data_IF_761503305900
#
_entry.id   IF_761503305900
#
_cell.length_a   1.000
_cell.length_b   1.000
_cell.length_c   1.000
_cell.angle_alpha   90.00
_cell.angle_beta   90.00
_cell.angle_gamma   90.00
#
_symmetry.space_group_name_H-M   'P 1'
#
loop_
_entity.id
_entity.type
_entity.pdbx_description
1 polymer ?
#
# COMPACT_ATOMS: atom_id res chain seq x y z
N UNK A 1 -13.89 0.43 -28.85
CA UNK A 1 -14.56 1.56 -27.19
C UNK A 1 -13.20 2.52 -27.32
N UNK A 2 -11.77 2.41 -27.86
CA UNK A 2 -10.68 3.34 -28.04
C UNK A 2 -11.09 3.97 -29.49
N UNK A 3 -11.67 3.35 -30.37
CA UNK A 3 -11.60 3.51 -31.36
C UNK A 3 -12.82 4.05 -31.75
N UNK A 4 -13.87 4.44 -30.37
CA UNK A 4 -15.15 5.15 -30.47
C UNK A 4 -14.85 6.21 -29.76
N UNK A 5 -13.91 6.90 -29.22
CA UNK A 5 -13.56 8.21 -28.39
C UNK A 5 -13.79 8.14 -27.34
N UNK A 6 -14.53 6.93 -26.44
CA UNK A 6 -14.60 6.85 -25.39
C UNK A 6 -13.87 6.42 -24.34
N UNK A 7 -13.22 6.62 -24.91
CA UNK A 7 -11.53 6.66 -23.74
C UNK A 7 -10.40 6.87 -24.50
N UNK A 8 -10.10 8.27 -23.28
CA UNK A 8 -8.74 8.80 -23.81
C UNK A 8 -7.64 8.28 -23.13
N UNK A 9 -6.61 7.21 -23.80
CA UNK A 9 -5.26 6.93 -23.16
C UNK A 9 -4.57 7.42 -22.87
N UNK A 10 -3.88 7.86 -21.78
CA UNK A 10 -2.96 8.82 -21.20
C UNK A 10 -1.97 7.68 -20.67
N UNK A 11 -0.34 7.62 -21.73
CA UNK A 11 0.48 6.79 -20.77
C UNK A 11 1.02 7.68 -19.62
N UNK A 12 1.58 6.76 -18.80
CA UNK A 12 2.34 6.87 -17.82
C UNK A 12 3.66 6.60 -17.15
N UNK A 13 4.89 7.39 -16.82
CA UNK A 13 6.11 6.59 -16.68
C UNK A 13 6.27 6.52 -15.35
N UNK A 14 6.86 5.49 -15.07
CA UNK A 14 7.42 5.73 -13.68
C UNK A 14 8.26 6.58 -13.21
N UNK A 15 7.90 7.43 -12.16
CA UNK A 15 9.02 8.19 -10.88
C UNK A 15 8.84 9.56 -12.05
N UNK A 16 7.13 9.52 -12.68
CA UNK A 16 7.15 10.78 -13.17
C UNK A 16 5.69 11.40 -12.88
N UNK A 17 5.56 12.50 -12.55
CA UNK A 17 4.13 12.98 -12.18
C UNK A 17 3.23 13.54 -13.12
N UNK A 18 2.02 13.30 -12.90
CA UNK A 18 0.92 13.37 -13.50
C UNK A 18 -0.27 14.26 -13.34
N UNK A 19 -0.53 14.57 -13.76
CA UNK A 19 -1.79 15.81 -12.85
C UNK A 19 -2.79 15.43 -13.49
N UNK A 20 -3.33 14.76 -12.58
CA UNK A 20 -4.78 14.32 -13.11
C UNK A 20 -5.58 15.54 -12.79
N UNK A 21 -5.50 16.74 -12.06
CA UNK A 21 -6.52 17.83 -11.76
C UNK A 21 -5.52 18.67 -11.26
N UNK A 22 -6.17 19.95 -11.49
CA UNK A 22 -5.36 21.02 -11.16
C UNK A 22 -4.51 21.08 -9.93
N UNK A 23 -5.43 20.43 -8.75
CA UNK A 23 -4.88 20.16 -7.51
C UNK A 23 -4.59 18.91 -6.76
N UNK A 24 -4.40 17.80 -7.72
CA UNK A 24 -3.84 16.59 -7.48
C UNK A 24 -3.16 16.05 -8.63
N UNK A 25 -1.90 15.56 -8.58
CA UNK A 25 -1.16 14.71 -8.90
C UNK A 25 -0.55 13.32 -8.19
N UNK A 26 -0.48 12.53 -9.50
CA UNK A 26 0.20 11.10 -9.00
C UNK A 26 1.41 11.29 -9.84
N UNK A 27 2.44 10.45 -8.90
CA UNK A 27 3.52 9.58 -9.59
C UNK A 27 3.49 7.83 -8.91
N UNK A 28 3.94 7.61 -10.54
CA UNK A 28 3.75 5.76 -10.13
C UNK A 28 4.88 5.44 -9.69
N UNK A 29 5.30 4.35 -8.94
CA UNK A 29 6.00 3.83 -8.54
C UNK A 29 6.19 2.41 -8.98
N UNK A 30 6.76 2.04 -9.79
CA UNK A 30 7.47 0.59 -10.27
C UNK A 30 7.62 -0.39 -9.04
N UNK A 31 6.88 -1.49 -8.46
CA UNK A 31 7.04 -2.37 -7.64
C UNK A 31 7.35 -3.95 -7.40
N UNK A 32 7.91 -4.25 -6.80
CA UNK A 32 7.89 -5.71 -7.34
C UNK A 32 7.08 -6.32 -7.39
N UNK A 33 6.77 -7.22 -8.53
CA UNK A 33 5.89 -8.26 -8.37
C UNK A 33 6.42 -9.25 -9.31
N UNK A 34 5.34 -9.97 -8.87
CA UNK A 34 5.68 -11.87 -9.80
C UNK A 34 5.29 -11.58 -11.15
N UNK A 35 5.95 -11.09 -12.02
CA UNK A 35 5.42 -10.99 -13.44
C UNK A 35 4.82 -12.09 -14.39
N UNK A 36 3.74 -12.55 -14.84
CA UNK A 36 3.92 -13.50 -15.97
C UNK A 36 3.25 -12.31 -17.04
N UNK A 37 2.46 -10.95 -16.86
CA UNK A 37 1.89 -10.39 -18.01
C UNK A 37 1.71 -8.97 -17.66
N UNK A 38 2.20 -7.95 -16.06
CA UNK A 38 1.82 -6.83 -16.23
C UNK A 38 2.53 -6.12 -14.78
N UNK A 39 3.14 -4.83 -15.01
CA UNK A 39 3.80 -4.23 -14.05
C UNK A 39 2.55 -4.07 -12.84
N UNK A 40 2.82 -4.37 -11.63
CA UNK A 40 2.20 -3.27 -10.46
C UNK A 40 2.92 -2.30 -10.26
N UNK A 41 2.22 -1.15 -9.82
CA UNK A 41 2.87 0.31 -9.47
C UNK A 41 1.96 0.51 -8.04
N UNK A 42 2.64 0.93 -7.40
CA UNK A 42 2.13 1.68 -6.35
C UNK A 42 2.21 3.25 -6.91
N UNK A 43 1.34 4.28 -5.96
CA UNK A 43 1.24 5.77 -6.48
C UNK A 43 2.05 6.65 -5.06
N UNK A 44 2.31 7.78 -5.57
CA UNK A 44 2.52 8.47 -4.88
C UNK A 44 1.63 9.73 -5.26
N UNK A 45 0.20 10.22 -4.17
CA UNK A 45 -0.64 10.95 -4.44
C UNK A 45 -0.05 12.36 -3.57
N UNK A 46 -0.64 13.44 -4.49
CA UNK A 46 0.14 14.66 -3.96
C UNK A 46 -1.19 15.69 -4.36
N UNK A 47 -1.82 15.75 -3.16
CA UNK A 47 -2.97 16.84 -3.04
C UNK A 47 -2.56 18.68 -2.66
N UNK A 48 -3.33 19.18 -2.16
CA UNK A 48 -3.02 20.82 -2.19
C UNK A 48 -2.18 20.78 -0.92
N UNK A 49 -1.98 20.36 0.41
CA UNK A 49 -1.25 20.44 1.14
C UNK A 49 -0.97 18.79 1.85
N UNK A 50 -1.35 17.80 1.44
CA UNK A 50 -1.14 16.59 1.94
C UNK A 50 -0.78 15.71 0.79
N UNK A 51 -0.02 14.53 1.20
CA UNK A 51 0.78 13.30 0.20
C UNK A 51 0.51 12.02 1.21
N UNK A 52 -0.46 11.21 0.15
CA UNK A 52 -0.47 10.03 0.42
C UNK A 52 0.43 8.66 -0.34
N UNK A 53 0.98 7.97 0.21
CA UNK A 53 1.30 6.88 -0.30
C UNK A 53 0.29 5.67 -0.74
N UNK A 54 0.49 4.75 -2.06
CA UNK A 54 -0.74 3.79 -1.94
C UNK A 54 -0.04 2.39 -2.53
N UNK A 55 0.34 2.07 -2.37
CA UNK A 55 1.14 0.70 -2.16
C UNK A 55 0.00 -0.98 -1.95
N UNK A 56 -0.87 -1.20 -3.19
CA UNK A 56 -1.95 -1.88 -3.22
C UNK A 56 -1.63 -3.62 -2.93
N UNK A 57 -0.63 -3.87 -3.33
CA UNK A 57 -0.24 -4.95 -4.45
C UNK A 57 1.55 -5.15 -3.94
N UNK A 58 2.54 -6.09 -3.50
CA UNK A 58 3.87 -6.08 -3.81
C UNK A 58 4.05 -6.88 -2.95
N UNK A 59 5.28 -7.98 -4.16
CA UNK A 59 5.91 -8.99 -3.68
C UNK A 59 6.68 -8.98 -2.14
N UNK A 60 7.62 -8.10 -1.95
CA UNK A 60 8.23 -8.27 -1.07
C UNK A 60 9.04 -6.66 -0.81
N UNK A 61 9.16 -5.88 0.43
CA UNK A 61 9.60 -4.76 0.70
C UNK A 61 11.14 -4.96 0.27
N UNK A 62 11.47 -5.79 0.97
CA UNK A 62 12.96 -6.33 0.33
C UNK A 62 13.83 -6.13 -0.77
N UNK A 63 12.58 -6.65 -1.39
CA UNK A 63 12.60 -7.17 -3.34
C UNK A 63 13.11 -5.32 -3.96
N UNK A 64 12.74 -4.49 -3.11
CA UNK A 64 11.95 -2.70 -3.92
C UNK A 64 13.25 -2.26 -3.61
N UNK A 65 13.80 -1.32 -4.51
CA UNK A 65 15.02 -0.64 -4.57
C UNK A 65 14.50 0.74 -3.87
N UNK A 66 13.12 1.01 -3.64
CA UNK A 66 13.15 1.83 -2.67
C UNK A 66 12.56 2.14 -1.14
N UNK A 67 13.61 2.22 -0.18
CA UNK A 67 12.95 2.12 0.97
C UNK A 67 11.60 2.76 1.69
N UNK A 68 10.60 1.98 2.13
CA UNK A 68 9.63 2.00 2.01
C UNK A 68 9.18 2.84 3.57
N UNK A 69 10.12 2.45 4.70
CA UNK A 69 10.61 3.49 5.54
C UNK A 69 10.87 4.77 5.65
N UNK A 70 11.73 5.15 4.43
CA UNK A 70 11.61 6.50 3.80
C UNK A 70 10.58 6.90 2.79
N UNK A 71 9.70 6.24 2.21
CA UNK A 71 8.74 6.66 1.38
C UNK A 71 7.53 7.12 2.77
N UNK A 72 7.20 6.15 3.76
CA UNK A 72 6.30 6.47 4.80
C UNK A 72 6.49 7.83 5.45
N UNK A 73 8.15 8.17 6.00
CA UNK A 73 8.30 9.54 6.66
C UNK A 73 8.36 10.87 5.80
N UNK A 74 7.80 11.12 4.30
CA UNK A 74 7.95 11.56 3.35
C UNK A 74 5.95 11.87 2.94
N UNK A 75 4.87 11.49 3.82
CA UNK A 75 3.24 11.11 3.47
C UNK A 75 2.56 11.65 4.52
N UNK A 76 1.56 12.09 4.82
CA UNK A 76 0.72 12.25 5.67
C UNK A 76 -0.16 10.74 5.77
N UNK A 77 -0.22 10.21 4.73
CA UNK A 77 -0.97 8.70 4.52
C UNK A 77 -0.27 7.74 4.11
N UNK A 78 0.01 6.62 4.41
CA UNK A 78 0.44 5.33 3.43
C UNK A 78 -0.71 4.17 3.88
N UNK A 79 -0.82 3.79 2.42
CA UNK A 79 -1.92 2.79 2.30
C UNK A 79 -1.14 1.48 1.93
N UNK A 80 -0.40 0.31 2.70
CA UNK A 80 0.41 -0.49 2.41
C UNK A 80 -0.46 -1.87 2.25
N UNK A 81 0.17 -2.81 1.49
CA UNK A 81 -0.20 -4.20 1.37
C UNK A 81 -0.30 -4.98 2.24
N UNK A 82 -1.49 -5.68 3.09
CA UNK A 82 -1.50 -6.40 3.98
C UNK A 82 -2.11 -7.69 3.82
N UNK A 83 -2.03 -8.04 2.74
CA UNK A 83 -2.78 -9.08 1.68
C UNK A 83 -2.97 -10.41 2.70
N UNK A 84 -1.56 -11.30 3.51
CA UNK A 84 -1.53 -11.87 4.53
C UNK A 84 -0.87 -11.47 5.56
N UNK A 85 -1.61 -11.63 6.62
CA UNK A 85 -0.55 -11.55 8.51
C UNK A 85 0.34 -12.68 8.17
N UNK A 86 0.54 -14.04 8.04
CA UNK A 86 1.89 -14.74 8.27
C UNK A 86 1.52 -15.58 7.35
N UNK A 87 2.91 -16.49 7.45
CA UNK A 87 2.60 -17.85 6.89
C UNK A 87 1.91 -18.85 6.54
N UNK A 88 1.40 -19.32 5.70
CA UNK A 88 0.66 -20.40 5.93
C UNK A 88 -1.34 -20.56 6.04
N UNK A 89 -1.75 -18.89 5.49
CA UNK A 89 -2.82 -18.54 5.61
C UNK A 89 -3.59 -19.29 4.27
N UNK A 90 -2.83 -20.00 3.31
CA UNK A 90 -4.17 -20.07 2.36
C UNK A 90 -3.28 -21.70 2.03
N UNK A 91 -4.11 -22.75 1.34
CA UNK A 91 -3.83 -24.37 1.10
C UNK A 91 -2.84 -24.31 0.07
N UNK A 92 -1.39 -23.73 0.39
CA UNK A 92 -0.78 -23.82 -0.96
C UNK A 92 0.78 -22.91 -0.54
N UNK A 93 2.04 -22.99 -0.70
CA UNK A 93 3.06 -22.29 -0.20
C UNK A 93 3.01 -20.95 -0.74
N UNK A 94 3.24 -19.86 0.42
CA UNK A 94 3.23 -18.45 0.27
C UNK A 94 3.97 -18.00 -0.80
N UNK A 95 5.22 -18.52 -0.86
CA UNK A 95 6.44 -18.09 -2.04
C UNK A 95 5.44 -17.69 -3.19
N UNK A 96 4.57 -18.44 -3.75
CA UNK A 96 3.95 -18.93 -5.26
C UNK A 96 2.52 -17.88 -5.27
N UNK A 97 2.61 -16.47 -4.34
CA UNK A 97 1.63 -15.71 -3.83
C UNK A 97 2.36 -14.71 -2.95
N UNK A 98 3.38 -14.25 -3.75
CA UNK A 98 4.55 -13.42 -2.79
C UNK A 98 3.62 -12.00 -2.07
N UNK A 99 3.63 -11.92 -0.63
CA UNK A 99 3.02 -10.58 -0.19
C UNK A 99 3.88 -10.52 0.94
N UNK A 100 4.38 -8.99 1.34
CA UNK A 100 4.91 -8.93 2.64
C UNK A 100 3.73 -9.21 3.48
N UNK A 101 4.15 -9.85 4.61
CA UNK A 101 3.41 -10.30 5.61
C UNK A 101 3.01 -8.96 6.75
N UNK A 102 1.93 -9.01 7.63
CA UNK A 102 2.03 -8.07 8.05
C UNK A 102 2.90 -8.38 9.34
N UNK A 103 3.20 -9.25 9.68
CA UNK A 103 4.51 -9.11 11.06
C UNK A 103 5.73 -9.08 10.10
N UNK A 104 6.19 -9.38 9.23
CA UNK A 104 7.45 -8.98 8.39
C UNK A 104 7.10 -7.42 8.21
N UNK A 105 6.25 -6.35 7.80
CA UNK A 105 5.69 -5.32 8.00
C UNK A 105 6.16 -4.68 9.28
N UNK A 106 5.44 -4.83 10.42
CA UNK A 106 5.73 -4.50 11.63
C UNK A 106 7.09 -4.80 11.99
N UNK A 107 7.56 -5.42 11.64
CA UNK A 107 9.19 -5.87 12.38
C UNK A 107 9.98 -4.70 11.28
N UNK A 108 9.65 -4.48 10.06
CA UNK A 108 9.98 -3.91 8.81
C UNK A 108 10.01 -2.11 9.24
N UNK A 109 8.46 -1.70 9.77
CA UNK A 109 8.44 -0.43 10.41
C UNK A 109 9.11 -0.33 12.24
N UNK A 110 9.24 -1.08 12.94
CA UNK A 110 9.78 -0.91 13.73
C UNK A 110 10.26 0.34 14.38
N UNK A 111 11.55 0.51 13.87
CA UNK A 111 12.25 1.65 13.99
C UNK A 111 11.73 3.42 13.80
N UNK A 112 10.59 2.94 12.82
CA UNK A 112 9.52 4.71 12.87
C UNK A 112 9.35 4.96 14.17
N UNK A 113 9.21 5.92 14.16
CA UNK A 113 8.64 6.95 15.59
C UNK A 113 6.62 6.89 15.40
N UNK A 114 6.46 7.17 16.18
CA UNK A 114 5.11 6.47 16.70
C UNK A 114 3.79 7.25 15.62
N UNK A 115 4.52 8.71 15.44
CA UNK A 115 3.82 9.57 14.42
C UNK A 115 4.19 8.95 13.08
N UNK A 116 4.84 8.54 12.76
CA UNK A 116 5.24 7.93 11.48
C UNK A 116 4.52 6.20 11.53
N UNK A 117 4.17 5.55 12.44
CA UNK A 117 3.33 4.46 12.44
C UNK A 117 2.12 4.92 12.28
N UNK A 118 2.02 5.83 12.93
CA UNK A 118 0.02 6.27 12.97
C UNK A 118 -0.52 6.74 11.64
N UNK A 119 0.66 7.15 10.56
CA UNK A 119 0.21 7.39 8.83
C UNK A 119 0.14 6.28 8.27
N UNK A 120 0.39 4.82 8.71
CA UNK A 120 0.22 3.44 8.18
C UNK A 120 -1.19 2.90 8.23
N UNK A 121 -1.63 2.75 6.94
CA UNK A 121 -3.29 1.84 7.07
C UNK A 121 -2.99 0.74 6.08
N UNK A 122 -3.09 -0.19 6.92
CA UNK A 122 -2.95 -1.54 5.89
C UNK A 122 -4.67 -1.65 5.22
N UNK A 123 -4.31 -2.05 4.05
CA UNK A 123 -4.97 -2.26 3.05
C UNK A 123 -5.23 -3.73 2.39
N UNK A 124 -6.00 -3.67 1.51
CA UNK A 124 -5.87 -5.43 0.84
C UNK A 124 -5.96 -6.57 1.24
N UNK A 125 -6.59 -6.53 2.15
CA UNK A 125 -6.65 -7.89 3.38
C UNK A 125 -7.14 -8.77 2.41
N UNK A 126 -7.12 -9.83 2.54
CA UNK A 126 -7.44 -11.12 1.54
C UNK A 126 -8.47 -11.77 3.01
N UNK A 127 -9.34 -12.53 2.07
CA UNK A 127 -10.22 -12.98 3.53
C UNK A 127 -9.91 -14.44 4.36
N UNK A 128 -8.59 -14.68 4.40
CA UNK A 128 -8.37 -15.55 4.86
C UNK A 128 -7.32 -14.58 6.15
N UNK A 129 -7.15 -13.57 5.66
CA UNK A 129 -6.58 -12.73 6.58
C UNK A 129 -6.96 -11.94 8.33
N UNK A 130 -6.86 -12.39 9.41
CA UNK A 130 -7.34 -12.65 10.53
C UNK A 130 -7.39 -11.49 11.18
N UNK A 131 -6.92 -10.05 10.63
CA UNK A 131 -7.30 -9.09 11.22
C UNK A 131 -8.27 -7.98 10.37
N UNK A 132 -8.99 -8.69 9.36
CA UNK A 132 -10.20 -8.47 8.86
C UNK A 132 -11.06 -8.06 10.42
N UNK A 133 -10.75 -9.70 11.08
CA UNK A 133 -11.90 -9.10 11.95
C UNK A 133 -11.11 -8.26 12.82
N UNK A 134 -11.90 -6.84 13.64
CA UNK A 134 -11.63 -6.29 14.40
C UNK A 134 -11.28 -6.49 16.02
N UNK A 135 -11.69 -7.99 16.46
CA UNK A 135 -11.82 -8.20 17.25
C UNK A 135 -10.62 -9.39 18.04
N UNK A 136 -9.67 -9.47 16.65
CA UNK A 136 -8.79 -10.15 16.61
C UNK A 136 -7.75 -9.60 17.42
N UNK A 137 -7.03 -10.27 18.36
CA UNK A 137 -6.05 -10.24 19.50
C UNK A 137 -4.43 -9.84 18.69
N UNK A 138 -4.56 -10.28 17.85
CA UNK A 138 -3.01 -9.75 17.13
C UNK A 138 -3.56 -8.69 15.82
N UNK A 139 -4.37 -7.75 15.66
CA UNK A 139 -4.84 -6.58 15.44
C UNK A 139 -5.15 -5.50 16.40
N UNK A 140 -5.20 -5.71 17.78
CA UNK A 140 -5.67 -4.77 18.62
C UNK A 140 -4.37 -4.57 19.10
N UNK A 141 -3.44 -5.54 19.20
CA UNK A 141 -1.69 -5.34 19.62
C UNK A 141 -0.96 -4.26 18.39
N UNK A 142 -1.63 -4.87 17.14
CA UNK A 142 -0.88 -3.76 16.12
C UNK A 142 -1.61 -2.50 15.77
N UNK A 143 -2.76 -2.12 16.22
CA UNK A 143 -3.19 -0.70 16.91
C UNK A 143 -2.58 -0.24 17.69
N UNK A 144 -2.10 -1.01 19.05
CA UNK A 144 -2.03 -0.31 20.06
C UNK A 144 -0.29 -0.06 19.82
N UNK A 145 0.64 -0.44 18.94
CA UNK A 145 1.64 -0.36 17.94
C UNK A 145 1.69 0.78 17.62
N UNK A 146 0.28 1.69 17.32
CA UNK A 146 0.25 2.73 16.21
C UNK A 146 -0.13 2.94 14.73
N UNK A 147 -0.17 1.30 14.25
CA UNK A 147 -0.82 1.17 12.93
C UNK A 147 -2.16 1.33 12.81
N UNK A 148 -2.72 1.42 11.33
CA UNK A 148 -4.17 1.36 11.34
C UNK A 148 -4.73 0.20 10.80
N UNK A 149 -5.86 -0.21 10.44
CA UNK A 149 -6.19 -0.76 9.32
C UNK A 149 -7.71 -0.24 8.82
N UNK A 150 -7.60 -0.13 7.14
CA UNK A 150 -8.36 0.98 6.57
C UNK A 150 -9.92 -0.05 6.87
N UNK A 151 -10.97 0.76 6.37
CA UNK A 151 -12.36 -0.21 6.74
C UNK A 151 -12.69 0.53 5.19
N UNK A 152 -14.12 0.00 4.64
CA UNK A 152 -15.02 0.30 3.45
C UNK A 152 -15.49 1.72 4.77
N UNK A 153 -15.47 2.57 3.24
CA UNK A 153 -15.84 3.96 3.39
C UNK A 153 -14.80 5.13 4.28
N UNK A 154 -14.30 4.46 4.88
CA UNK A 154 -13.62 4.89 5.11
C UNK A 154 -12.95 6.41 4.33
N UNK A 155 -12.78 7.82 4.42
CA UNK A 155 -12.22 8.63 3.60
C UNK A 155 -11.34 9.98 4.30
N UNK A 156 -10.18 10.20 3.69
CA UNK A 156 -8.94 10.51 3.50
C UNK A 156 -9.33 12.29 3.23
N UNK A 157 -8.47 13.40 4.13
CA UNK A 157 -8.53 14.87 2.94
C UNK A 157 -7.17 14.53 2.62
N UNK A 158 -7.47 15.29 1.06
CA UNK A 158 -5.69 15.69 0.65
C UNK A 158 -5.89 17.27 0.62
N UNK A 159 -6.63 17.91 1.07
CA UNK A 159 -7.01 19.56 1.32
C UNK A 159 -5.77 19.88 1.69
#
# INVERSE_FOLDING_TARGET
MIDLENISIQLIQNKTAVSVSPRLKVTPLVVPHRDEFSETVGYLIEGQSKRALYVPDIDKWDLWDIDINTLVTQVDYAFLDATFFEDGEIPRPMSEVPHPFIEESITRFKSLAIEEKNKIYFIHLNHTNPTRDADFEGRKAIEEEGYRFASFGMRFSLK
#
